data_IF_950755501503
#
_entry.id   IF_950755501503
#
_cell.length_a   1.000
_cell.length_b   1.000
_cell.length_c   1.000
_cell.angle_alpha   90.00
_cell.angle_beta   90.00
_cell.angle_gamma   90.00
#
_symmetry.space_group_name_H-M   'P 1'
#
loop_
_entity.id
_entity.type
_entity.pdbx_description
1 polymer ?
#
# COMPACT_ATOMS: atom_id res chain seq x y z
N UNK A 1 -7.15 -28.33 -35.03
CA UNK A 1 -6.03 -27.97 -34.03
C UNK A 1 -6.62 -26.84 -33.21
N UNK A 2 -7.44 -27.11 -32.39
CA UNK A 2 -8.00 -25.70 -31.60
C UNK A 2 -6.24 -25.02 -31.27
N UNK A 3 -6.37 -22.97 -31.47
CA UNK A 3 -4.95 -22.62 -31.26
C UNK A 3 -5.71 -21.68 -30.22
N UNK A 4 -5.00 -22.52 -29.09
CA UNK A 4 -5.71 -22.16 -27.39
C UNK A 4 -4.43 -20.88 -27.70
N UNK A 5 -4.47 -19.44 -27.78
CA UNK A 5 -3.97 -18.24 -27.39
C UNK A 5 -4.61 -17.53 -26.37
N UNK A 6 -3.80 -17.45 -25.42
CA UNK A 6 -4.37 -16.53 -23.89
C UNK A 6 -4.45 -15.31 -24.06
N UNK A 7 -3.61 -14.44 -25.20
CA UNK A 7 -3.54 -13.16 -25.33
C UNK A 7 -4.97 -12.43 -26.14
N UNK A 8 -6.13 -13.10 -25.96
CA UNK A 8 -6.96 -12.73 -26.71
C UNK A 8 -8.40 -12.66 -25.23
N UNK A 9 -7.92 -12.74 -23.79
CA UNK A 9 -8.22 -12.76 -22.82
C UNK A 9 -8.36 -10.67 -22.67
N UNK A 10 -9.27 -10.51 -21.55
CA UNK A 10 -9.48 -8.85 -21.25
C UNK A 10 -8.33 -8.88 -20.32
N UNK A 11 -7.31 -7.81 -20.22
CA UNK A 11 -6.38 -7.89 -18.82
C UNK A 11 -6.69 -7.50 -17.73
N UNK A 12 -7.85 -7.12 -17.39
CA UNK A 12 -8.31 -7.30 -15.94
C UNK A 12 -8.80 -8.82 -15.47
N UNK A 13 -9.32 -9.77 -16.70
CA UNK A 13 -9.29 -11.41 -16.38
C UNK A 13 -7.98 -11.95 -16.10
N UNK A 14 -6.87 -11.37 -16.78
CA UNK A 14 -5.50 -11.62 -16.77
C UNK A 14 -5.08 -11.59 -15.47
N UNK A 15 -5.49 -10.26 -15.10
CA UNK A 15 -4.75 -10.02 -13.20
C UNK A 15 -5.70 -10.33 -12.17
N UNK A 16 -7.06 -11.10 -12.29
CA UNK A 16 -7.51 -11.83 -11.48
C UNK A 16 -7.47 -13.03 -11.61
N UNK A 17 -6.90 -13.57 -12.82
CA UNK A 17 -6.33 -15.05 -12.84
C UNK A 17 -5.02 -15.19 -12.69
N UNK A 18 -4.24 -14.76 -12.72
CA UNK A 18 -2.78 -14.37 -12.05
C UNK A 18 -2.99 -14.56 -10.62
N UNK A 19 -4.13 -13.40 -9.59
CA UNK A 19 -4.21 -13.25 -8.27
C UNK A 19 -4.65 -14.61 -7.71
N UNK A 20 -5.79 -15.27 -8.48
CA UNK A 20 -6.31 -16.64 -7.87
C UNK A 20 -5.41 -17.53 -7.71
N UNK A 21 -4.48 -17.72 -9.28
CA UNK A 21 -3.10 -18.81 -9.49
C UNK A 21 -2.42 -18.25 -8.22
N UNK A 22 -1.66 -17.22 -8.16
CA UNK A 22 -0.67 -17.26 -6.90
C UNK A 22 -1.00 -17.40 -5.66
N UNK A 23 -2.69 -17.38 -5.28
CA UNK A 23 -3.29 -17.92 -4.14
C UNK A 23 -2.98 -19.26 -3.87
N UNK A 24 -3.40 -19.83 -4.92
CA UNK A 24 -3.32 -21.30 -5.12
C UNK A 24 -2.31 -21.80 -5.35
N UNK A 25 -1.22 -21.23 -5.63
CA UNK A 25 0.73 -21.69 -6.04
C UNK A 25 0.68 -21.52 -4.55
N UNK A 26 0.86 -20.30 -3.92
CA UNK A 26 1.15 -20.51 -2.90
C UNK A 26 0.85 -21.23 -1.36
N UNK A 27 -0.66 -21.52 -1.37
CA UNK A 27 -1.14 -22.55 -0.38
C UNK A 27 -0.44 -23.86 -1.17
N UNK A 28 -0.58 -24.39 -2.04
CA UNK A 28 -0.29 -25.98 -2.82
C UNK A 28 1.83 -26.09 -2.45
N UNK A 29 2.43 -24.46 -2.21
CA UNK A 29 3.41 -25.07 -1.90
C UNK A 29 3.89 -25.36 -0.42
N UNK A 30 3.21 -24.87 0.72
CA UNK A 30 3.85 -25.04 1.70
C UNK A 30 5.02 -24.55 2.19
N UNK A 31 5.23 -24.45 3.68
CA UNK A 31 5.97 -23.55 5.13
C UNK A 31 7.39 -24.61 4.02
N UNK A 32 7.80 -25.75 3.86
CA UNK A 32 8.62 -26.50 3.94
C UNK A 32 8.65 -27.61 2.43
N UNK A 33 8.52 -26.94 1.21
CA UNK A 33 8.81 -28.00 0.31
C UNK A 33 10.20 -27.35 -0.75
N UNK A 34 11.29 -27.70 0.22
CA UNK A 34 12.63 -27.78 -0.47
C UNK A 34 13.00 -28.06 -1.75
N UNK A 35 13.21 -27.20 -2.77
CA UNK A 35 12.95 -28.00 -4.54
C UNK A 35 14.18 -28.70 -4.81
N UNK A 36 15.15 -28.96 -4.02
CA UNK A 36 16.42 -29.54 -4.35
C UNK A 36 17.34 -28.65 -3.87
N UNK A 37 18.75 -28.35 -2.86
CA UNK A 37 19.84 -27.67 -2.94
C UNK A 37 19.55 -25.97 -2.44
N UNK A 38 18.54 -26.21 -1.03
CA UNK A 38 18.67 -24.76 -0.36
C UNK A 38 17.37 -23.60 -1.35
N UNK A 39 17.25 -23.71 -2.24
CA UNK A 39 16.15 -22.48 -2.53
C UNK A 39 14.89 -23.48 -2.93
N UNK A 40 14.13 -22.68 -1.39
CA UNK A 40 12.73 -22.92 -1.29
C UNK A 40 12.12 -22.02 -2.22
N UNK A 41 10.64 -22.43 -2.64
CA UNK A 41 9.85 -22.14 -3.60
C UNK A 41 9.26 -20.46 -3.01
N UNK A 42 9.24 -19.87 -1.22
CA UNK A 42 9.23 -18.95 -1.18
C UNK A 42 10.06 -17.60 -2.05
N UNK A 43 11.63 -18.39 -1.81
CA UNK A 43 12.40 -17.31 -2.35
C UNK A 43 12.49 -16.82 -4.14
N UNK A 44 12.02 -17.72 -4.57
CA UNK A 44 12.23 -17.79 -6.28
C UNK A 44 10.21 -16.61 -6.08
N UNK A 45 9.21 -17.06 -5.70
CA UNK A 45 8.07 -15.95 -5.38
C UNK A 45 8.42 -14.43 -4.86
N UNK A 46 9.34 -14.46 -4.00
CA UNK A 46 9.84 -13.13 -3.42
C UNK A 46 10.89 -12.44 -4.58
N UNK A 47 11.63 -13.28 -5.02
CA UNK A 47 12.28 -12.61 -6.38
C UNK A 47 11.35 -11.99 -7.04
N UNK A 48 10.42 -13.10 -7.79
CA UNK A 48 10.08 -12.29 -8.68
C UNK A 48 8.99 -11.34 -8.43
N UNK A 49 8.64 -11.34 -7.00
CA UNK A 49 7.29 -10.33 -6.68
C UNK A 49 8.41 -8.74 -6.12
N UNK A 50 9.89 -8.77 -5.88
CA UNK A 50 10.56 -8.15 -5.48
C UNK A 50 10.45 -6.81 -7.01
N UNK A 51 11.01 -7.72 -7.74
CA UNK A 51 11.68 -7.91 -9.45
C UNK A 51 10.17 -6.85 -9.90
N UNK A 52 8.87 -7.28 -10.08
CA UNK A 52 7.91 -6.78 -10.73
C UNK A 52 7.33 -5.18 -9.62
N UNK A 53 7.60 -5.35 -8.18
CA UNK A 53 7.46 -4.07 -7.66
C UNK A 53 8.31 -3.03 -8.00
N UNK A 54 9.77 -3.43 -8.01
CA UNK A 54 10.73 -2.54 -8.33
C UNK A 54 10.71 -1.88 -9.85
N UNK A 55 10.09 -2.66 -10.78
CA UNK A 55 9.33 -2.43 -11.93
C UNK A 55 8.42 -1.27 -11.54
N UNK A 56 7.78 -1.50 -11.05
CA UNK A 56 6.54 -0.63 -10.82
C UNK A 56 6.90 0.88 -9.91
N UNK A 57 8.18 0.93 -9.18
CA UNK A 57 8.08 1.80 -8.22
C UNK A 57 9.59 2.68 -9.47
N UNK A 58 10.01 2.42 -9.78
CA UNK A 58 10.71 2.86 -11.41
C UNK A 58 9.39 4.09 -12.26
N UNK A 59 8.70 3.50 -12.38
CA UNK A 59 7.41 4.18 -12.75
C UNK A 59 6.67 5.40 -11.85
N UNK A 60 6.86 5.16 -10.79
CA UNK A 60 6.08 5.97 -9.75
C UNK A 60 6.52 7.44 -10.05
N UNK A 61 8.01 7.44 -9.97
CA UNK A 61 8.54 8.79 -9.90
C UNK A 61 8.42 9.76 -10.47
N UNK A 62 8.61 9.36 -11.75
CA UNK A 62 8.65 10.49 -13.16
C UNK A 62 7.41 10.49 -13.62
N UNK A 63 6.19 9.55 -13.50
CA UNK A 63 4.95 9.71 -13.73
C UNK A 63 3.76 10.65 -13.15
N UNK A 64 4.39 10.54 -11.91
CA UNK A 64 3.46 11.29 -10.64
C UNK A 64 4.26 12.83 -11.18
N UNK A 65 5.67 12.91 -11.53
CA UNK A 65 5.70 14.51 -11.59
C UNK A 65 5.48 15.20 -13.02
N UNK A 66 5.68 14.45 -13.91
CA UNK A 66 4.99 14.68 -15.24
C UNK A 66 3.52 15.03 -14.95
N UNK A 67 2.75 14.36 -14.69
CA UNK A 67 1.54 14.42 -14.31
C UNK A 67 0.88 15.65 -13.38
N UNK A 68 1.43 15.81 -12.69
CA UNK A 68 1.47 16.98 -11.91
C UNK A 68 1.84 18.56 -12.50
N UNK A 69 2.57 18.35 -13.01
CA UNK A 69 3.15 19.62 -13.88
C UNK A 69 2.34 19.77 -14.89
N UNK A 70 2.03 18.83 -15.20
CA UNK A 70 0.77 18.94 -16.63
C UNK A 70 -0.13 19.44 -16.42
N UNK A 71 -0.85 18.74 -15.29
CA UNK A 71 -1.98 19.16 -14.41
C UNK A 71 -2.25 20.56 -14.08
N UNK A 72 -1.23 21.07 -13.48
CA UNK A 72 -1.21 22.27 -12.53
C UNK A 72 -0.81 23.38 -13.95
N UNK A 73 -0.23 22.92 -14.54
CA UNK A 73 0.13 23.89 -16.04
C UNK A 73 -1.34 23.98 -16.74
N UNK A 74 -2.20 23.44 -17.15
CA UNK A 74 -3.27 23.62 -17.80
C UNK A 74 -4.76 24.05 -16.81
N UNK A 75 -4.54 24.22 -15.51
CA UNK A 75 -5.31 25.25 -14.89
C UNK A 75 -4.86 26.42 -14.47
N UNK A 76 -5.78 27.26 -15.36
CA UNK A 76 -5.23 28.71 -16.19
C UNK A 76 -5.40 30.16 -15.01
N UNK A 77 -4.96 29.44 -13.78
CA UNK A 77 -3.97 30.45 -13.39
C UNK A 77 -4.04 30.29 -11.51
N UNK A 78 -3.54 31.02 -10.55
CA UNK A 78 -3.34 30.81 -9.02
C UNK A 78 -4.71 29.88 -8.46
N UNK A 79 -5.61 31.21 -8.39
CA UNK A 79 -7.11 30.77 -7.88
C UNK A 79 -7.43 29.71 -7.97
N UNK A 80 -7.47 29.03 -9.65
CA UNK A 80 -7.92 27.95 -9.54
C UNK A 80 -7.73 26.69 -9.07
N UNK A 81 -6.14 26.71 -9.08
CA UNK A 81 -5.43 25.79 -7.96
C UNK A 81 -6.22 26.19 -6.47
N UNK A 82 -6.13 26.89 -5.98
CA UNK A 82 -6.12 27.01 -4.44
C UNK A 82 -7.94 26.38 -4.20
N UNK A 83 -8.56 26.93 -5.43
CA UNK A 83 -10.13 26.63 -4.93
C UNK A 83 -10.58 24.76 -5.50
N UNK A 84 -9.28 24.19 -6.31
CA UNK A 84 -9.66 22.62 -6.54
C UNK A 84 -9.26 22.36 -5.09
N UNK A 85 -7.89 22.39 -4.83
CA UNK A 85 -7.03 22.12 -3.50
C UNK A 85 -7.85 22.30 -2.39
N UNK A 86 -8.64 23.15 -1.60
CA UNK A 86 -9.80 23.31 -0.69
C UNK A 86 -10.39 22.48 -1.18
N UNK A 87 -11.53 22.36 -2.20
CA UNK A 87 -12.32 21.10 -2.46
C UNK A 87 -11.52 19.91 -2.07
N UNK A 88 -10.58 19.42 -2.83
CA UNK A 88 -10.15 18.36 -2.43
C UNK A 88 -9.52 17.84 -1.40
N UNK A 89 -8.89 19.07 -0.23
CA UNK A 89 -8.83 18.96 0.93
C UNK A 89 -10.16 18.18 1.64
N UNK A 90 -11.35 19.16 1.81
CA UNK A 90 -12.44 19.12 2.25
C UNK A 90 -13.21 17.72 2.21
N UNK A 91 -12.86 17.66 0.36
CA UNK A 91 -13.59 15.60 0.52
C UNK A 91 -12.88 14.86 1.00
N UNK A 92 -11.76 14.77 1.07
CA UNK A 92 -10.51 14.22 1.73
C UNK A 92 -10.86 13.58 3.13
N UNK A 93 -10.88 14.89 3.85
CA UNK A 93 -11.14 14.73 5.45
C UNK A 93 -12.63 14.42 5.62
N UNK A 94 -13.67 14.79 4.75
CA UNK A 94 -15.00 14.32 5.30
C UNK A 94 -14.88 12.80 4.69
N UNK A 95 -14.18 12.56 4.02
CA UNK A 95 -14.57 10.76 3.17
C UNK A 95 -13.78 10.10 4.21
N UNK A 96 -12.62 10.49 5.03
CA UNK A 96 -11.36 9.83 5.86
C UNK A 96 -12.37 9.43 7.37
N UNK A 97 -12.80 10.60 7.65
CA UNK A 97 -13.54 10.76 8.84
C UNK A 97 -14.50 9.83 8.50
N UNK A 98 -15.71 9.50 7.65
CA UNK A 98 -16.58 9.00 7.15
C UNK A 98 -16.17 7.52 7.34
N UNK A 99 -15.04 6.88 6.78
CA UNK A 99 -14.28 6.39 7.06
C UNK A 99 -13.96 5.20 8.18
N UNK A 100 -13.22 5.99 9.04
CA UNK A 100 -12.77 5.84 10.38
C UNK A 100 -14.25 5.77 11.06
N UNK A 101 -14.90 6.39 11.09
CA UNK A 101 -16.35 6.27 11.85
C UNK A 101 -17.23 4.97 11.43
N UNK A 102 -17.02 4.38 9.79
CA UNK A 102 -17.65 3.10 9.65
C UNK A 102 -16.97 2.14 10.01
N UNK A 103 -15.57 2.60 10.40
CA UNK A 103 -14.55 0.99 10.42
C UNK A 103 -14.74 0.60 12.22
N UNK A 104 -14.36 1.88 12.86
CA UNK A 104 -14.64 2.10 14.36
C UNK A 104 -16.45 1.36 14.61
N UNK A 105 -17.01 1.44 13.93
CA UNK A 105 -18.06 1.16 14.23
C UNK A 105 -18.74 -0.25 14.14
N UNK A 106 -18.33 -0.59 12.85
CA UNK A 106 -17.55 -2.39 12.46
C UNK A 106 -16.72 -2.96 13.33
N UNK A 107 -15.73 -2.09 13.93
CA UNK A 107 -14.43 -3.24 14.71
C UNK A 107 -15.52 -3.00 16.36
N UNK A 108 -16.14 -2.02 16.51
CA UNK A 108 -16.66 -2.06 18.12
C UNK A 108 -18.26 -3.57 17.83
N UNK A 109 -18.82 -3.75 17.04
CA UNK A 109 -19.71 -4.43 17.00
C UNK A 109 -19.18 -6.05 16.62
N UNK A 110 -18.34 -6.13 15.85
CA UNK A 110 -17.91 -7.49 15.76
C UNK A 110 -17.04 -8.01 16.33
N UNK A 111 -16.43 -6.96 16.96
CA UNK A 111 -15.42 -7.23 18.39
C UNK A 111 -14.11 -8.14 17.84
N UNK A 112 -13.82 -7.68 16.96
CA UNK A 112 -12.51 -8.91 16.35
C UNK A 112 -11.45 -8.77 17.33
N UNK A 113 -11.07 -10.35 17.61
CA UNK A 113 -10.10 -10.76 19.08
C UNK A 113 -10.69 -10.54 20.00
N UNK A 114 -12.07 -10.67 20.25
CA UNK A 114 -12.64 -11.27 21.73
C UNK A 114 -13.31 -12.69 21.53
N UNK A 115 -13.03 -13.70 21.90
CA UNK A 115 -13.43 -15.33 21.65
C UNK A 115 -13.73 -15.60 22.88
N UNK A 116 -15.06 -15.97 23.15
CA UNK A 116 -15.53 -16.61 24.49
C UNK A 116 -15.20 -15.60 25.61
N UNK A 117 -15.36 -14.13 25.09
CA UNK A 117 -15.03 -13.19 26.20
C UNK A 117 -13.75 -13.37 26.84
N UNK A 118 -12.77 -13.69 25.94
CA UNK A 118 -10.93 -13.62 26.16
C UNK A 118 -10.85 -12.79 24.86
N UNK A 119 -9.54 -11.95 25.17
CA UNK A 119 -8.59 -11.17 24.52
C UNK A 119 -7.82 -12.77 23.71
N UNK A 120 -8.37 -12.51 22.26
CA UNK A 120 -7.24 -13.75 21.62
C UNK A 120 -5.98 -13.75 21.28
N UNK A 121 -5.63 -12.34 21.57
CA UNK A 121 -3.88 -12.34 22.53
C UNK A 121 -3.30 -12.97 23.55
N UNK A 122 -3.68 -13.42 23.90
CA UNK A 122 -3.13 -14.49 24.42
C UNK A 122 -3.81 -15.69 24.79
N UNK A 123 -4.10 -15.82 23.48
CA UNK A 123 -4.20 -17.71 22.94
C UNK A 123 -3.35 -18.11 22.15
N UNK A 124 -3.05 -16.66 21.17
CA UNK A 124 -2.30 -17.11 20.08
C UNK A 124 -1.06 -17.07 19.91
N UNK A 125 -0.22 -16.67 21.79
CA UNK A 125 0.71 -16.73 21.65
C UNK A 125 1.59 -15.34 21.00
N UNK A 126 0.85 -14.51 20.68
CA UNK A 126 1.29 -13.19 19.60
C UNK A 126 1.85 -12.45 20.98
N UNK A 127 3.29 -12.37 20.39
CA UNK A 127 4.14 -12.08 21.40
C UNK A 127 3.65 -10.24 20.86
N UNK A 128 2.81 -9.74 22.32
CA UNK A 128 2.78 -8.15 22.05
C UNK A 128 4.32 -7.50 22.60
N UNK A 129 4.92 -7.18 21.66
CA UNK A 129 6.24 -6.42 21.54
C UNK A 129 6.27 -5.23 21.81
N UNK A 130 5.29 -4.82 23.26
CA UNK A 130 4.76 -3.68 23.75
C UNK A 130 5.78 -2.42 23.36
N UNK A 131 7.14 -2.66 23.18
CA UNK A 131 8.44 -1.89 22.88
C UNK A 131 8.08 -1.61 21.28
N UNK A 132 8.06 -2.39 20.44
CA UNK A 132 7.51 -2.41 18.81
C UNK A 132 6.39 -1.94 19.26
N UNK A 133 4.87 -2.21 19.16
CA UNK A 133 4.27 -0.35 19.74
C UNK A 133 4.36 0.69 20.17
N UNK A 134 5.31 0.56 20.78
CA UNK A 134 5.07 2.34 21.76
C UNK A 134 6.38 2.72 20.82
N UNK A 135 7.25 1.85 19.97
CA UNK A 135 8.56 2.53 19.10
C UNK A 135 7.53 3.16 17.70
N UNK A 136 6.41 2.68 17.50
CA UNK A 136 5.64 2.68 16.47
C UNK A 136 4.87 4.42 16.56
N UNK A 137 3.84 4.01 17.56
CA UNK A 137 3.71 5.32 18.35
C UNK A 137 4.23 6.39 18.68
N UNK A 138 5.16 6.73 19.28
CA UNK A 138 6.43 6.99 18.95
C UNK A 138 6.94 7.87 18.37
N UNK A 139 7.06 6.86 16.86
CA UNK A 139 7.64 7.78 15.63
C UNK A 139 6.17 8.24 14.81
N UNK A 140 4.72 8.09 15.31
CA UNK A 140 4.07 9.41 14.62
C UNK A 140 4.11 10.74 15.89
N UNK A 141 4.65 11.16 16.49
CA UNK A 141 5.27 11.80 17.38
C UNK A 141 5.00 13.28 16.11
N UNK A 142 5.70 12.60 14.83
CA UNK A 142 5.72 14.35 13.92
C UNK A 142 4.75 15.00 14.06
N UNK A 143 4.42 15.86 14.69
CA UNK A 143 3.18 16.67 15.08
C UNK A 143 3.06 17.25 13.33
N UNK A 144 1.71 18.35 13.66
CA UNK A 144 1.39 18.69 12.41
C UNK A 144 2.51 19.51 11.87
N UNK A 145 2.92 20.06 12.51
CA UNK A 145 4.30 21.09 11.71
C UNK A 145 5.39 20.05 11.25
N UNK A 146 5.64 19.32 11.52
CA UNK A 146 6.99 18.06 11.04
C UNK A 146 6.20 17.68 9.56
N UNK A 147 4.65 17.10 9.44
CA UNK A 147 4.19 17.26 8.13
C UNK A 147 4.21 18.10 7.37
N UNK A 148 4.38 19.38 7.86
CA UNK A 148 4.77 20.81 6.85
C UNK A 148 5.95 21.20 6.40
N UNK A 149 7.09 20.78 7.43
CA UNK A 149 8.43 20.79 7.23
C UNK A 149 8.95 19.32 5.90
N UNK A 150 8.26 18.60 6.15
CA UNK A 150 8.57 16.95 5.58
C UNK A 150 8.12 17.48 3.77
N UNK A 151 7.38 18.54 3.52
CA UNK A 151 6.67 19.28 2.56
C UNK A 151 7.90 20.10 1.46
N UNK A 152 8.27 20.65 2.08
CA UNK A 152 9.51 21.37 1.74
C UNK A 152 10.90 20.38 1.69
N UNK A 153 11.26 19.80 0.95
CA UNK A 153 12.54 18.95 1.12
C UNK A 153 13.74 20.05 0.16
N UNK A 154 14.80 19.86 1.28
CA UNK A 154 16.39 20.32 1.12
C UNK A 154 16.13 20.34 -0.36
N UNK A 155 16.32 18.89 -0.73
CA UNK A 155 16.85 18.58 -2.04
C UNK A 155 15.73 17.89 -3.08
N UNK A 156 15.23 18.41 -3.82
CA UNK A 156 14.65 17.64 -4.89
C UNK A 156 14.60 16.48 -5.56
N UNK A 157 15.99 16.20 -5.55
CA UNK A 157 16.45 14.66 -6.53
C UNK A 157 16.45 14.06 -5.20
N UNK A 158 17.10 14.40 -4.55
CA UNK A 158 17.53 13.41 -2.75
C UNK A 158 16.10 13.12 -2.80
N UNK A 159 14.84 13.86 -2.70
CA UNK A 159 13.60 13.31 -2.06
C UNK A 159 12.88 12.19 -3.33
N UNK A 160 13.30 12.76 -4.51
CA UNK A 160 12.44 11.72 -5.78
C UNK A 160 13.13 10.34 -5.90
N UNK A 161 14.51 10.29 -5.33
CA UNK A 161 15.85 9.06 -5.16
C UNK A 161 15.27 7.85 -3.99
N UNK A 162 14.86 8.91 -2.67
CA UNK A 162 13.98 8.28 -1.59
C UNK A 162 12.54 8.20 -1.50
N UNK A 163 11.93 8.06 -2.66
CA UNK A 163 10.81 8.28 -3.20
C UNK A 163 9.76 8.69 -1.76
N UNK A 164 10.52 10.05 -1.46
CA UNK A 164 9.79 10.63 -0.29
C UNK A 164 8.76 11.87 -1.22
N UNK A 165 7.39 11.21 -1.12
CA UNK A 165 6.72 11.96 -1.96
C UNK A 165 5.45 12.77 -1.40
N UNK A 166 6.17 13.27 -0.06
CA UNK A 166 5.76 14.53 -0.02
C UNK A 166 6.30 15.52 0.70
#
# INVERSE_FOLDING_TARGET
MSQWNPLRWPLYAQIFAGILLGVIAGLISGDTAELVAGVTYDSIYDYIGTLFLNALKMLIVPLIATSIISGVAGLGGPGSLGRLGGKTVLYYLATSTIAVLVGLTVVNLVKPGILNGVAVGGLLDFETNSELVASRVAGAEGGVAEVFLRMFPPNIVMAAAEGQML
#
